data_IF_984480246503
#
_entry.id   IF_984480246503
#
_cell.length_a   1.000
_cell.length_b   1.000
_cell.length_c   1.000
_cell.angle_alpha   90.00
_cell.angle_beta   90.00
_cell.angle_gamma   90.00
#
_symmetry.space_group_name_H-M   'P 1'
#
loop_
_entity.id
_entity.type
_entity.pdbx_description
1 polymer ?
#
# COMPACT_ATOMS: atom_id res chain seq x y z
N UNK A 1 10.76 -14.65 -17.59
CA UNK A 1 11.72 -14.11 -16.99
C UNK A 1 11.48 -12.96 -15.64
N UNK A 2 11.43 -13.18 -14.45
CA UNK A 2 11.07 -12.08 -13.40
C UNK A 2 11.78 -10.90 -13.37
N UNK A 3 11.57 -9.72 -13.59
CA UNK A 3 12.38 -8.29 -13.57
C UNK A 3 11.52 -8.08 -12.25
N UNK A 4 12.86 -7.62 -11.90
CA UNK A 4 12.66 -6.81 -9.95
C UNK A 4 13.10 -5.99 -10.30
N UNK A 5 12.26 -5.23 -9.42
CA UNK A 5 12.23 -3.35 -9.45
C UNK A 5 11.74 -3.04 -8.41
N UNK A 6 13.48 -3.10 -7.16
CA UNK A 6 13.64 -2.77 -6.47
C UNK A 6 13.39 -0.77 -5.89
N UNK A 7 12.81 -0.26 -5.22
CA UNK A 7 12.47 0.83 -5.08
C UNK A 7 13.03 1.52 -3.65
N UNK A 8 13.78 2.65 -4.23
CA UNK A 8 14.61 3.19 -2.67
C UNK A 8 14.34 4.64 -2.78
N UNK A 9 12.87 5.56 -2.30
CA UNK A 9 12.90 6.70 -2.11
C UNK A 9 13.16 6.78 -0.95
N UNK A 10 13.71 8.07 -0.62
CA UNK A 10 14.09 8.58 0.79
C UNK A 10 12.56 10.12 0.80
N UNK A 11 11.83 9.37 2.18
CA UNK A 11 10.33 10.05 2.50
C UNK A 11 11.01 11.08 2.94
N UNK A 12 10.89 12.70 2.44
CA UNK A 12 10.27 13.39 3.10
C UNK A 12 9.60 14.74 2.26
N UNK A 13 8.44 15.08 2.98
CA UNK A 13 7.03 15.46 2.81
C UNK A 13 5.72 14.89 2.50
N UNK A 14 5.05 15.64 3.40
CA UNK A 14 3.32 15.21 3.79
C UNK A 14 2.36 14.98 2.96
N UNK A 15 1.90 14.16 2.06
CA UNK A 15 0.91 13.72 1.05
C UNK A 15 -0.36 13.41 2.19
N UNK A 16 -1.30 14.13 1.28
CA UNK A 16 -2.08 13.81 2.12
C UNK A 16 -3.28 12.64 1.71
N UNK A 17 -3.79 11.73 2.59
CA UNK A 17 -4.41 11.08 2.52
C UNK A 17 -5.78 11.16 4.13
N UNK A 18 -6.73 12.65 3.32
CA UNK A 18 -7.23 13.33 4.52
C UNK A 18 -8.58 12.25 4.95
N UNK A 19 -9.18 11.46 4.07
CA UNK A 19 -10.47 10.27 4.42
C UNK A 19 -10.19 9.29 5.58
N UNK A 20 -9.50 8.56 5.04
CA UNK A 20 -8.53 7.66 6.22
C UNK A 20 -8.76 8.23 7.70
N UNK A 21 -7.61 9.10 7.32
CA UNK A 21 -7.34 9.71 8.99
C UNK A 21 -8.33 10.24 9.82
N UNK A 22 -9.17 10.91 8.99
CA UNK A 22 -10.95 11.26 9.77
C UNK A 22 -11.67 10.01 10.34
N UNK A 23 -11.60 8.97 9.08
CA UNK A 23 -12.77 7.84 9.85
C UNK A 23 -12.04 7.27 11.55
N UNK A 24 -10.55 7.03 10.84
CA UNK A 24 -9.50 6.20 12.51
C UNK A 24 -9.34 7.36 13.49
N UNK A 25 -9.18 8.83 13.26
CA UNK A 25 -9.02 9.62 13.99
C UNK A 25 -7.66 9.68 14.32
N UNK A 26 -6.45 8.75 13.21
CA UNK A 26 -5.14 8.92 13.18
C UNK A 26 -4.98 9.93 12.08
N UNK A 27 -3.17 10.24 12.47
CA UNK A 27 -2.18 11.33 12.23
C UNK A 27 -2.16 10.69 10.94
N UNK A 28 -2.13 11.60 9.76
CA UNK A 28 -1.89 11.03 8.54
C UNK A 28 -0.44 11.12 8.43
N UNK A 29 0.50 10.63 8.00
CA UNK A 29 1.99 9.88 7.65
C UNK A 29 2.28 11.46 7.25
N UNK A 30 3.27 11.80 8.01
CA UNK A 30 4.06 13.20 7.22
C UNK A 30 5.26 13.31 5.98
N UNK A 31 5.26 11.96 5.73
CA UNK A 31 6.45 11.88 4.48
C UNK A 31 5.53 10.92 3.49
N UNK A 32 4.88 11.21 2.10
CA UNK A 32 4.54 10.40 1.33
C UNK A 32 5.04 11.13 0.05
N UNK A 33 5.41 10.54 -0.63
CA UNK A 33 5.50 11.22 -2.24
C UNK A 33 4.59 11.10 -2.92
N UNK A 34 4.42 11.96 -4.05
CA UNK A 34 3.26 11.88 -5.22
C UNK A 34 3.16 10.64 -5.72
N UNK A 35 1.83 10.38 -6.13
CA UNK A 35 1.89 9.07 -6.79
C UNK A 35 2.95 9.23 -8.09
N UNK A 36 2.50 10.73 -9.02
CA UNK A 36 3.25 10.39 -9.92
C UNK A 36 4.72 10.19 -10.35
N UNK A 37 5.23 9.81 -9.08
CA UNK A 37 6.97 9.48 -9.21
C UNK A 37 6.84 8.14 -9.14
N UNK A 38 6.08 7.43 -8.53
CA UNK A 38 6.91 5.62 -8.81
C UNK A 38 6.07 5.40 -10.15
N UNK A 39 5.17 5.95 -10.34
CA UNK A 39 4.19 5.74 -11.66
C UNK A 39 5.55 5.51 -12.70
N UNK A 40 5.92 6.67 -12.84
CA UNK A 40 6.94 6.80 -13.68
C UNK A 40 8.19 5.73 -13.81
N UNK A 41 8.38 5.48 -12.39
CA UNK A 41 9.71 4.28 -12.59
C UNK A 41 9.39 3.32 -12.73
N UNK A 42 7.90 2.92 -12.64
CA UNK A 42 7.24 1.52 -12.72
C UNK A 42 6.93 1.54 -13.67
N UNK A 43 6.11 2.59 -14.45
CA UNK A 43 6.35 2.46 -16.06
C UNK A 43 7.52 2.63 -16.64
N UNK A 44 8.70 3.15 -16.72
CA UNK A 44 9.69 3.42 -17.35
C UNK A 44 10.80 1.72 -17.12
N UNK A 45 10.71 1.33 -15.96
CA UNK A 45 11.38 0.04 -15.81
C UNK A 45 10.94 -1.20 -15.89
N UNK A 46 9.30 -1.70 -16.00
CA UNK A 46 8.59 -3.14 -15.69
C UNK A 46 7.56 -2.58 -16.85
N UNK A 47 7.56 -4.04 -17.14
CA UNK A 47 6.37 -4.90 -17.63
C UNK A 47 5.23 -5.22 -16.99
N UNK A 48 3.60 -5.23 -17.34
CA UNK A 48 2.39 -5.89 -16.79
C UNK A 48 3.02 -7.08 -16.41
N UNK A 49 2.70 -7.45 -15.14
CA UNK A 49 3.55 -8.49 -14.06
C UNK A 49 4.48 -8.81 -13.62
N UNK A 50 5.28 -8.15 -14.30
CA UNK A 50 6.82 -7.88 -13.37
C UNK A 50 6.16 -7.42 -11.80
N UNK A 51 7.28 -7.89 -10.93
CA UNK A 51 7.19 -7.60 -9.54
C UNK A 51 8.29 -6.26 -8.98
N UNK A 52 7.18 -5.69 -8.63
CA UNK A 52 7.48 -4.53 -7.82
C UNK A 52 7.84 -4.75 -6.15
N UNK A 53 9.38 -4.15 -5.83
CA UNK A 53 9.45 -4.33 -4.55
C UNK A 53 9.71 -3.17 -3.56
N UNK A 54 9.25 -2.78 -2.48
CA UNK A 54 9.27 -1.67 -1.47
C UNK A 54 9.96 -1.98 -0.29
N UNK A 55 10.92 -1.98 -0.23
CA UNK A 55 11.52 -1.90 1.66
C UNK A 55 11.39 -0.93 2.53
N UNK A 56 10.45 0.71 1.99
CA UNK A 56 10.00 1.42 3.11
C UNK A 56 8.79 1.72 3.02
N UNK A 57 7.96 0.78 2.82
CA UNK A 57 6.47 1.32 2.23
C UNK A 57 5.79 2.23 2.59
N UNK A 58 5.81 2.46 4.11
CA UNK A 58 5.08 3.20 5.13
C UNK A 58 3.85 3.62 4.44
N UNK A 59 3.13 4.35 3.97
CA UNK A 59 1.79 4.86 3.33
C UNK A 59 0.83 3.26 2.11
N UNK A 60 2.50 3.03 1.55
CA UNK A 60 2.33 1.75 0.17
C UNK A 60 1.68 2.33 -0.95
N UNK A 61 2.62 3.79 -1.40
CA UNK A 61 2.03 4.61 -2.29
C UNK A 61 2.15 3.64 -3.89
N UNK A 62 3.80 2.80 -3.15
CA UNK A 62 4.53 1.86 -4.52
C UNK A 62 3.45 1.09 -4.63
N UNK A 63 3.03 -0.10 -3.36
CA UNK A 63 2.00 -1.15 -4.09
C UNK A 63 0.81 -0.83 -4.92
N UNK A 64 0.17 0.68 -4.33
CA UNK A 64 -1.21 0.99 -4.56
C UNK A 64 -0.83 1.30 -6.01
N UNK A 65 0.27 1.89 -6.60
CA UNK A 65 -0.03 2.29 -8.14
C UNK A 65 0.79 1.25 -8.83
N UNK A 66 1.48 -0.04 -8.28
CA UNK A 66 2.43 -0.62 -9.00
C UNK A 66 0.77 -1.83 -9.68
N UNK A 67 -0.15 -1.89 -8.30
CA UNK A 67 -1.63 -2.63 -8.62
C UNK A 67 -2.42 -2.15 -10.07
N UNK A 68 -2.36 -0.64 -10.22
CA UNK A 68 -2.73 0.36 -10.89
C UNK A 68 -2.35 -0.33 -11.80
N UNK A 69 -0.92 -0.11 -12.45
CA UNK A 69 -0.47 -0.50 -13.35
C UNK A 69 -0.73 -1.97 -13.98
N UNK A 70 -0.72 -2.73 -13.60
CA UNK A 70 -0.93 -4.69 -13.41
C UNK A 70 0.22 -4.94 -13.21
N UNK A 71 0.82 -4.10 -12.04
CA UNK A 71 2.22 -5.30 -11.45
C UNK A 71 2.08 -5.81 -9.95
N UNK A 72 2.19 -7.33 -10.38
CA UNK A 72 3.14 -7.71 -8.87
C UNK A 72 3.79 -6.79 -8.21
N UNK A 73 3.18 -6.64 -6.51
CA UNK A 73 4.19 -5.87 -5.31
C UNK A 73 4.12 -6.47 -4.26
N UNK A 74 5.73 -6.24 -3.15
CA UNK A 74 5.60 -6.56 -2.13
C UNK A 74 5.95 -5.79 -1.59
N UNK A 75 5.69 -5.01 -0.56
CA UNK A 75 6.01 -3.87 0.38
C UNK A 75 6.12 -4.39 1.71
N UNK A 76 7.51 -3.79 2.56
CA UNK A 76 7.99 -3.88 3.96
C UNK A 76 8.09 -2.60 4.26
N UNK A 77 7.54 -2.61 5.77
CA UNK A 77 7.36 -1.93 7.15
C UNK A 77 8.02 -2.41 8.24
N UNK A 78 8.41 -1.15 9.03
CA UNK A 78 8.82 -1.35 10.37
C UNK A 78 7.09 -1.11 11.23
N UNK A 79 7.15 0.15 11.02
CA UNK A 79 5.54 0.49 11.83
C UNK A 79 4.44 0.04 11.41
N UNK A 80 4.18 -0.55 12.15
CA UNK A 80 2.59 -1.52 11.76
C UNK A 80 1.19 -0.40 11.66
N UNK A 81 1.10 0.75 12.04
CA UNK A 81 0.88 1.99 11.66
C UNK A 81 0.19 1.91 10.65
N UNK A 82 1.77 2.21 9.85
CA UNK A 82 1.77 2.78 8.74
C UNK A 82 0.80 1.37 7.68
N UNK A 83 1.13 0.34 7.69
CA UNK A 83 1.19 -0.95 7.39
C UNK A 83 -0.68 -0.93 7.68
N UNK A 84 -1.18 -0.82 8.96
CA UNK A 84 -2.36 -0.92 8.98
C UNK A 84 -3.02 0.24 8.32
N UNK A 85 -2.63 1.48 8.45
CA UNK A 85 -3.31 2.97 7.16
C UNK A 85 -3.36 2.62 6.31
N UNK A 86 -2.18 1.76 5.42
CA UNK A 86 -2.23 1.73 3.89
C UNK A 86 -3.23 0.89 3.86
N UNK A 87 -4.02 -0.57 4.42
CA UNK A 87 -5.19 -0.76 3.93
C UNK A 87 -6.27 -0.06 3.33
N UNK A 88 -6.51 1.08 3.81
CA UNK A 88 -7.83 2.13 3.02
C UNK A 88 -7.03 2.05 1.21
N UNK A 89 -5.93 2.12 0.86
CA UNK A 89 -5.80 2.04 -0.39
C UNK A 89 -6.41 0.97 -1.60
N UNK A 90 -6.52 0.05 -0.89
CA UNK A 90 -7.01 -1.33 -1.14
C UNK A 90 -8.25 -2.09 -1.33
N UNK A 91 -8.98 -1.19 -0.19
CA UNK A 91 -10.70 -1.25 -0.46
C UNK A 91 -11.26 -0.17 -1.35
N UNK A 92 -12.19 -0.89 -2.03
CA UNK A 92 -13.52 -0.08 -2.71
C UNK A 92 -14.40 0.19 -2.29
N UNK A 93 -14.68 0.87 -1.39
CA UNK A 93 -15.88 1.57 -0.85
C UNK A 93 -16.07 0.90 0.65
N UNK A 94 -15.37 0.87 1.45
CA UNK A 94 -15.32 -0.47 2.45
C UNK A 94 -16.54 0.00 3.47
N UNK A 95 -16.97 -0.58 3.93
CA UNK A 95 -17.93 -0.15 5.30
C UNK A 95 -16.77 0.14 6.51
N UNK A 96 -17.38 1.61 7.84
CA UNK A 96 -16.57 1.59 8.42
C UNK A 96 -15.71 0.73 8.98
N UNK A 97 -16.66 -0.39 9.56
CA UNK A 97 -16.11 -1.59 9.99
C UNK A 97 -15.58 -2.19 9.66
N UNK A 98 -15.33 -2.49 8.47
CA UNK A 98 -14.54 -3.42 7.61
C UNK A 98 -13.42 -2.74 7.77
N UNK A 99 -13.13 -1.37 7.89
CA UNK A 99 -11.72 -0.76 8.01
C UNK A 99 -11.25 -1.11 8.98
N UNK A 100 -11.99 -0.82 10.38
CA UNK A 100 -11.82 -0.77 11.79
C UNK A 100 -11.24 -2.55 12.04
N UNK A 101 -11.77 -3.23 11.52
CA UNK A 101 -11.55 -4.61 11.92
C UNK A 101 -10.10 -5.03 10.76
N UNK A 102 -9.58 -4.72 9.74
CA UNK A 102 -8.36 -4.73 9.02
C UNK A 102 -7.39 -3.90 9.75
N UNK A 103 -7.37 -2.74 10.60
CA UNK A 103 -6.49 -1.42 10.93
C UNK A 103 -6.44 -2.63 12.43
N UNK A 104 -7.38 -2.52 13.00
CA UNK A 104 -6.77 -3.58 14.42
C UNK A 104 -6.16 -5.00 14.20
N UNK A 105 -6.50 -5.21 13.30
CA UNK A 105 -5.77 -7.08 12.97
C UNK A 105 -4.13 -6.53 12.75
N UNK A 106 -4.32 -5.44 11.62
CA UNK A 106 -2.77 -5.53 11.69
C UNK A 106 -2.03 -4.83 12.81
N UNK A 107 -2.37 -4.03 13.30
CA UNK A 107 -1.97 -3.32 14.80
C UNK A 107 -1.58 -4.44 15.65
N UNK A 108 -2.54 -5.06 15.83
CA UNK A 108 -2.13 -6.61 16.78
C UNK A 108 -1.42 -7.77 16.13
N UNK A 109 -0.42 -7.52 14.79
CA UNK A 109 0.41 -8.37 14.08
C UNK A 109 -0.26 -9.65 13.63
N UNK A 110 -1.65 -9.49 13.17
CA UNK A 110 -2.35 -10.55 12.51
C UNK A 110 -1.71 -9.97 11.10
N UNK A 111 -2.09 -10.83 10.31
CA UNK A 111 -2.17 -11.02 8.67
C UNK A 111 -3.59 -10.98 7.92
N UNK A 112 -3.93 -9.63 7.32
CA UNK A 112 -5.23 -9.35 6.64
C UNK A 112 -5.07 -9.79 5.39
N UNK A 113 -5.96 -10.90 4.78
CA UNK A 113 -6.08 -10.81 3.35
C UNK A 113 -7.05 -9.70 2.98
N UNK A 114 -6.85 -8.86 1.60
CA UNK A 114 -7.75 -8.00 1.28
C UNK A 114 -8.11 -8.23 -0.39
N UNK A 115 -8.26 -9.30 -0.79
CA UNK A 115 -8.19 -9.43 -2.07
C UNK A 115 -9.81 -9.89 -1.71
N UNK A 116 -10.15 -10.22 -0.98
CA UNK A 116 -12.03 -10.32 -0.71
C UNK A 116 -12.88 -8.95 -0.37
N UNK A 117 -12.00 -8.21 -0.63
CA UNK A 117 -12.30 -6.52 -0.35
C UNK A 117 -12.60 -6.03 -1.53
N UNK A 118 -11.35 -6.55 -2.57
CA UNK A 118 -11.61 -5.29 -3.43
C UNK A 118 -12.23 -6.20 -4.83
N UNK A 119 -13.46 -5.51 -5.50
CA UNK A 119 -13.99 -6.36 -6.67
C UNK A 119 -12.93 -6.94 -7.39
N UNK A 120 -12.55 -8.00 -7.89
CA UNK A 120 -12.02 -8.28 -8.53
C UNK A 120 -10.32 -7.83 -8.94
N UNK A 121 -9.41 -8.31 -8.16
CA UNK A 121 -8.64 -7.66 -8.71
C UNK A 121 -7.07 -8.72 -8.61
N UNK A 122 -6.54 -9.05 -9.51
CA UNK A 122 -5.10 -10.17 -9.27
C UNK A 122 -4.08 -9.19 -8.66
N UNK A 123 -4.20 -9.78 -7.19
CA UNK A 123 -2.93 -9.54 -6.19
C UNK A 123 -2.80 -10.09 -5.13
N UNK A 124 -2.55 -10.75 -4.75
CA UNK A 124 -1.91 -11.67 -3.15
C UNK A 124 -1.04 -10.60 -2.54
N UNK A 125 -1.90 -10.07 -1.36
CA UNK A 125 -0.61 -9.23 -0.34
C UNK A 125 -0.45 -10.49 0.51
N UNK A 126 0.32 -10.86 1.04
CA UNK A 126 0.94 -11.38 2.03
C UNK A 126 1.67 -10.34 2.98
N UNK A 127 1.04 -10.14 3.90
CA UNK A 127 1.50 -9.27 5.09
C UNK A 127 2.00 -10.22 6.17
N UNK A 128 3.22 -9.92 6.44
CA UNK A 128 3.88 -10.74 7.61
C UNK A 128 4.50 -9.63 8.29
N UNK A 129 3.97 -9.68 9.39
CA UNK A 129 4.34 -8.56 11.12
C UNK A 129 4.72 -9.39 11.88
#
# INVERSE_FOLDING_TARGET
MWRIFIVRYWQNEAGDCLFGCKLLGVKSHPARFPAKLPEFFIKFLTEPGDLVVDIFGGSNTTGSVAETLDRQWLSFELEREYVAASVLRFMDSPAEQEVRRAYNAILNGKSVDLAGLAAERVGQQLLFA
#
